data_IF_421197333018
#
_entry.id   IF_421197333018
#
_cell.length_a   1.000
_cell.length_b   1.000
_cell.length_c   1.000
_cell.angle_alpha   90.00
_cell.angle_beta   90.00
_cell.angle_gamma   90.00
#
_symmetry.space_group_name_H-M   'P 1'
#
loop_
_entity.id
_entity.type
_entity.pdbx_description
1 polymer ?
#
# COMPACT_ATOMS: atom_id res chain seq x y z
N UNK A 1 4.97 5.26 7.17
CA UNK A 1 4.65 6.08 6.27
C UNK A 1 3.19 5.01 6.20
N UNK A 2 1.80 5.51 6.20
CA UNK A 2 0.83 4.62 5.72
C UNK A 2 0.45 5.59 3.87
N UNK A 3 0.91 4.56 2.88
CA UNK A 3 -0.22 4.51 1.62
C UNK A 3 -1.49 3.94 1.56
N UNK A 4 -2.79 4.62 1.71
CA UNK A 4 -3.74 4.42 1.66
C UNK A 4 -4.12 4.43 0.40
N UNK A 5 -4.36 3.66 -0.62
CA UNK A 5 -5.33 3.29 -1.50
C UNK A 5 -7.02 2.77 -1.38
N UNK A 6 -7.37 4.47 -1.35
CA UNK A 6 -8.98 4.32 -1.25
C UNK A 6 -9.62 4.71 -2.67
N UNK A 7 -10.22 3.14 -2.77
CA UNK A 7 -11.05 3.28 -4.00
C UNK A 7 -11.86 4.99 -4.31
N UNK A 8 -11.27 5.99 -5.60
CA UNK A 8 -11.98 7.00 -5.53
C UNK A 8 -12.89 6.15 -6.41
N UNK A 9 -14.57 7.15 -6.17
CA UNK A 9 -15.63 7.34 -6.99
C UNK A 9 -15.33 7.37 -8.63
N UNK A 10 -14.20 7.29 -9.09
CA UNK A 10 -13.88 7.17 -10.62
C UNK A 10 -12.97 5.92 -10.58
N UNK A 11 -11.87 6.11 -9.75
CA UNK A 11 -11.27 4.46 -10.17
C UNK A 11 -12.22 3.31 -9.62
N UNK A 12 -13.34 3.55 -9.37
CA UNK A 12 -14.30 2.16 -9.26
C UNK A 12 -13.82 1.69 -10.86
N UNK A 13 -13.80 2.38 -11.87
CA UNK A 13 -13.23 1.38 -13.37
C UNK A 13 -11.70 1.38 -13.19
N UNK A 14 -11.45 0.05 -12.97
CA UNK A 14 -9.84 0.57 -13.77
C UNK A 14 -9.68 -0.08 -15.07
N UNK A 15 -10.43 -0.45 -15.80
CA UNK A 15 -10.69 -0.87 -17.15
C UNK A 15 -11.64 -0.71 -17.71
N UNK A 16 -12.38 0.11 -18.89
CA UNK A 16 -13.62 0.38 -20.05
C UNK A 16 -14.51 -0.22 -19.31
N UNK A 17 -15.19 0.83 -18.24
CA UNK A 17 -16.46 0.93 -17.22
C UNK A 17 -16.70 -1.05 -16.33
N UNK A 18 -15.66 -1.28 -16.40
CA UNK A 18 -15.66 -3.03 -15.34
C UNK A 18 -15.33 -2.43 -13.73
N UNK A 19 -15.68 -2.84 -13.06
CA UNK A 19 -15.43 -2.47 -11.77
C UNK A 19 -14.60 -3.15 -11.06
N UNK A 20 -13.67 -2.49 -10.36
CA UNK A 20 -12.07 -3.10 -10.49
C UNK A 20 -12.61 -4.06 -9.29
N UNK A 21 -13.39 -4.52 -8.62
CA UNK A 21 -13.66 -6.07 -8.13
C UNK A 21 -14.03 -6.97 -8.93
N UNK A 22 -14.69 -6.65 -9.74
CA UNK A 22 -14.50 -7.89 -11.17
C UNK A 22 -13.69 -7.96 -11.79
N UNK A 23 -12.71 -7.08 -12.06
CA UNK A 23 -11.54 -7.76 -13.23
C UNK A 23 -11.13 -9.16 -11.85
N UNK A 24 -10.39 -9.92 -13.28
CA UNK A 24 -9.71 -11.34 -12.80
C UNK A 24 -8.51 -10.96 -12.41
N UNK A 25 -7.99 -11.71 -10.95
CA UNK A 25 -6.63 -11.42 -10.24
C UNK A 25 -5.36 -11.42 -11.56
N UNK A 26 -5.43 -12.15 -12.96
CA UNK A 26 -4.56 -12.25 -13.50
C UNK A 26 -4.71 -11.50 -14.51
N UNK A 27 -5.52 -10.20 -14.54
CA UNK A 27 -4.85 -9.23 -15.57
C UNK A 27 -4.01 -8.06 -15.55
N UNK A 28 -3.83 -8.37 -16.61
CA UNK A 28 -2.27 -7.34 -16.95
C UNK A 28 -2.82 -5.89 -16.56
N UNK A 29 -3.93 -5.51 -15.95
CA UNK A 29 -4.05 -4.18 -14.84
C UNK A 29 -3.10 -4.09 -13.87
N UNK A 30 -3.04 -5.38 -13.30
CA UNK A 30 -2.55 -5.62 -11.77
C UNK A 30 -1.12 -5.10 -11.81
N UNK A 31 -0.51 -5.43 -12.44
CA UNK A 31 0.95 -5.36 -12.98
C UNK A 31 1.07 -3.69 -13.20
N UNK A 32 0.64 -3.03 -14.04
CA UNK A 32 0.50 -1.99 -14.19
C UNK A 32 0.48 -1.08 -12.50
N UNK A 33 -0.99 -1.40 -12.35
CA UNK A 33 -1.28 -0.73 -10.60
C UNK A 33 -0.12 -0.94 -10.14
N UNK A 34 0.54 -1.90 -9.57
CA UNK A 34 1.88 -2.72 -9.21
C UNK A 34 3.13 -1.82 -8.86
N UNK A 35 3.12 -1.18 -9.96
CA UNK A 35 4.16 -0.58 -11.01
C UNK A 35 4.49 0.95 -10.77
N UNK A 36 2.78 1.44 -10.83
CA UNK A 36 2.57 3.05 -10.04
C UNK A 36 2.88 2.99 -8.57
N UNK A 37 2.44 2.14 -7.97
CA UNK A 37 2.12 1.79 -6.53
C UNK A 37 3.97 1.44 -6.07
N UNK A 38 4.43 1.10 -6.56
CA UNK A 38 6.16 1.12 -6.17
C UNK A 38 6.71 2.16 -6.89
N UNK A 39 6.14 3.06 -7.79
CA UNK A 39 7.16 4.63 -8.13
C UNK A 39 6.71 5.67 -6.77
N UNK A 40 5.42 5.11 -5.94
CA UNK A 40 4.66 6.35 -5.01
C UNK A 40 6.00 5.54 -3.62
N UNK A 41 5.83 4.32 -3.76
CA UNK A 41 6.67 4.19 -2.42
C UNK A 41 7.97 4.65 -2.45
N UNK A 42 8.76 4.42 -3.64
CA UNK A 42 10.20 5.06 -3.55
C UNK A 42 10.28 6.54 -3.60
N UNK A 43 9.41 7.24 -4.14
CA UNK A 43 9.64 8.68 -4.24
C UNK A 43 9.08 8.78 -2.64
N UNK A 44 8.32 8.46 -1.97
CA UNK A 44 8.53 8.38 -0.54
C UNK A 44 10.05 8.25 0.30
N UNK A 45 10.36 6.94 -0.21
CA UNK A 45 11.57 6.61 0.25
C UNK A 45 12.37 7.17 0.29
N UNK A 46 12.89 8.01 -0.82
CA UNK A 46 14.03 8.69 -0.69
C UNK A 46 13.70 10.08 -0.27
N UNK A 47 12.41 10.75 -0.14
CA UNK A 47 11.90 11.84 0.27
C UNK A 47 12.37 12.28 2.01
N UNK A 48 11.13 10.86 2.41
CA UNK A 48 11.04 10.71 3.51
C UNK A 48 11.74 9.50 4.73
N UNK A 49 12.79 8.95 4.31
CA UNK A 49 13.55 8.20 4.51
C UNK A 49 13.22 6.93 5.73
N UNK A 50 11.58 6.49 5.52
CA UNK A 50 10.67 5.88 6.04
C UNK A 50 11.34 4.51 6.83
N UNK A 51 10.87 4.20 8.25
CA UNK A 51 11.28 2.85 8.79
C UNK A 51 10.53 1.82 7.77
N UNK A 52 9.29 1.58 7.45
CA UNK A 52 8.61 0.97 6.69
C UNK A 52 7.37 1.92 6.45
N UNK A 53 7.20 0.85 5.35
CA UNK A 53 5.80 1.82 3.58
C UNK A 53 4.77 0.84 4.15
N UNK A 54 3.60 0.70 4.91
CA UNK A 54 2.08 -0.19 5.07
C UNK A 54 1.38 0.17 3.99
N UNK A 55 1.12 -0.40 2.99
CA UNK A 55 0.02 -0.41 2.13
C UNK A 55 -1.41 -0.79 2.38
N UNK A 56 -2.41 -0.20 2.78
CA UNK A 56 -3.89 -0.36 2.81
C UNK A 56 -4.48 -0.15 1.48
N UNK A 57 -5.69 -0.54 1.86
CA UNK A 57 -7.23 -0.29 1.10
C UNK A 57 -7.07 -1.46 0.14
N UNK A 58 -8.74 -1.97 -0.48
CA UNK A 58 -9.11 -2.83 -0.75
C UNK A 58 -8.53 -3.66 -2.06
N UNK A 59 -7.69 -2.65 -2.67
CA UNK A 59 -7.21 -3.43 -3.70
C UNK A 59 -5.89 -4.16 -3.52
N UNK A 60 -5.20 -3.86 -2.16
CA UNK A 60 -3.87 -4.58 -1.87
C UNK A 60 -4.64 -5.96 -1.11
N UNK A 61 -5.67 -6.53 -1.49
CA UNK A 61 -6.00 -7.49 -0.71
C UNK A 61 -6.10 -8.76 -1.46
N UNK A 62 -5.75 -8.21 -3.38
CA UNK A 62 -5.51 -9.27 -4.21
C UNK A 62 -4.21 -10.22 -4.06
N UNK A 63 -4.45 -11.05 -4.12
CA UNK A 63 -3.72 -12.19 -3.46
C UNK A 63 -1.94 -11.99 -3.69
N UNK A 64 -1.68 -11.40 -5.32
CA UNK A 64 -0.40 -10.80 -5.93
C UNK A 64 -0.19 -9.58 -5.77
N UNK A 65 -0.73 -8.60 -5.58
CA UNK A 65 -0.18 -7.10 -5.78
C UNK A 65 0.95 -6.94 -5.38
N UNK A 66 1.00 -7.36 -3.73
CA UNK A 66 2.12 -7.08 -2.79
C UNK A 66 3.41 -7.49 -3.38
N UNK A 67 3.16 -8.67 -3.49
CA UNK A 67 4.51 -9.50 -4.26
C UNK A 67 5.34 -8.54 -5.50
N UNK A 68 4.03 -7.96 -6.80
CA UNK A 68 4.45 -7.49 -7.88
C UNK A 68 5.26 -6.06 -7.12
N UNK A 69 4.44 -5.19 -6.39
CA UNK A 69 4.62 -4.21 -6.26
C UNK A 69 6.07 -4.06 -5.59
N UNK A 70 6.49 -5.26 -4.50
CA UNK A 70 7.50 -5.45 -3.78
C UNK A 70 8.88 -5.73 -5.13
N UNK A 71 8.50 -6.15 -6.48
CA UNK A 71 9.23 -6.87 -7.47
C UNK A 71 9.62 -5.12 -8.39
N UNK A 72 8.89 -4.31 -8.27
CA UNK A 72 8.98 -3.42 -9.16
C UNK A 72 9.62 -2.58 -8.14
N UNK A 73 9.10 -2.23 -6.99
CA UNK A 73 10.22 -1.43 -5.88
C UNK A 73 11.96 -1.69 -6.08
N UNK A 74 12.04 -2.97 -5.75
CA UNK A 74 13.50 -3.69 -5.98
C UNK A 74 14.14 -3.42 -7.54
N UNK A 75 13.65 -3.26 -8.44
CA UNK A 75 14.27 -3.19 -9.77
C UNK A 75 14.49 -2.22 -10.09
N UNK A 76 13.61 -0.77 -9.48
CA UNK A 76 13.25 0.54 -9.65
C UNK A 76 14.45 1.08 -8.83
N UNK A 77 14.37 0.89 -7.55
CA UNK A 77 15.25 1.44 -5.91
C UNK A 77 17.19 0.82 -6.37
N UNK A 78 16.79 -0.29 -7.56
CA UNK A 78 18.34 -0.59 -8.19
C UNK A 78 19.89 -0.59 -7.34
N UNK A 79 19.16 -0.53 -5.70
CA UNK A 79 20.53 -0.86 -4.99
C UNK A 79 21.11 0.63 -4.55
N UNK A 80 19.84 1.45 -4.98
CA UNK A 80 21.05 2.93 -4.91
C UNK A 80 20.87 3.21 -3.27
N UNK A 81 20.43 2.95 -2.53
CA UNK A 81 20.19 2.96 -1.40
C UNK A 81 19.80 1.20 -0.43
N UNK A 82 20.48 1.27 0.73
CA UNK A 82 20.41 0.04 1.55
C UNK A 82 18.79 0.37 2.41
N UNK A 83 18.23 -0.66 2.24
CA UNK A 83 16.88 -0.63 3.27
C UNK A 83 17.52 -1.29 4.38
N UNK A 84 16.91 -0.50 5.37
CA UNK A 84 16.92 -0.75 7.18
C UNK A 84 16.33 -1.91 7.48
N UNK A 85 15.50 -3.10 6.39
CA UNK A 85 15.02 -4.11 6.66
C UNK A 85 14.85 -5.19 5.36
N UNK A 86 14.87 -6.61 5.37
CA UNK A 86 14.34 -7.21 4.04
C UNK A 86 12.96 -6.21 3.18
N UNK A 87 13.01 -6.04 1.69
CA UNK A 87 11.47 -5.65 1.46
C UNK A 87 10.52 -6.00 1.89
N UNK A 88 10.39 -6.88 1.96
CA UNK A 88 8.96 -7.93 2.60
C UNK A 88 8.74 -7.40 3.81
N UNK A 89 9.46 -6.63 4.63
CA UNK A 89 8.97 -6.25 6.25
C UNK A 89 8.88 -4.97 5.82
N UNK A 90 9.77 -4.18 5.00
CA UNK A 90 9.95 -2.81 4.34
C UNK A 90 8.13 -2.31 4.10
N UNK A 91 7.95 -3.05 2.77
CA UNK A 91 6.39 -2.73 2.26
C UNK A 91 5.83 -4.03 2.49
N UNK A 92 4.94 -3.47 3.40
CA UNK A 92 4.01 -5.07 3.95
C UNK A 92 2.58 -4.28 4.24
N UNK A 93 1.74 -5.15 4.09
CA UNK A 93 0.06 -4.86 4.46
C UNK A 93 -0.24 -4.83 6.12
N UNK A 94 -0.85 -3.70 6.07
CA UNK A 94 -1.75 -3.82 7.83
C UNK A 94 -1.74 -4.83 8.36
N UNK A 95 -1.23 -4.88 9.52
CA UNK A 95 -1.74 -6.14 10.21
C UNK A 95 -3.05 -6.07 11.03
N UNK A 96 -4.19 -5.11 10.94
CA UNK A 96 -5.17 -4.96 11.83
C UNK A 96 -6.11 -5.63 9.77
N UNK A 97 -6.90 -6.69 10.33
CA UNK A 97 -7.82 -7.52 9.50
C UNK A 97 -8.90 -6.15 9.44
N UNK A 98 -9.44 -6.40 8.12
CA UNK A 98 -11.05 -5.87 7.64
C UNK A 98 -10.26 -4.22 7.58
N UNK A 99 -9.50 -3.74 6.97
CA UNK A 99 -9.76 -2.26 6.98
C UNK A 99 -9.81 -1.76 8.35
N UNK A 100 -9.83 -2.42 9.19
CA UNK A 100 -9.89 -1.94 10.88
C UNK A 100 -8.79 -0.89 11.24
N UNK A 101 -7.66 -0.79 10.73
CA UNK A 101 -6.81 0.01 11.09
C UNK A 101 -7.19 1.65 11.63
N UNK A 102 -7.97 1.98 10.51
CA UNK A 102 -8.54 3.34 11.04
C UNK A 102 -9.28 3.47 12.27
N UNK A 103 -9.92 2.35 12.35
CA UNK A 103 -10.89 2.36 13.71
C UNK A 103 -9.78 2.22 14.75
N UNK A 104 -9.43 1.14 14.83
CA UNK A 104 -8.38 1.17 15.92
C UNK A 104 -7.45 2.65 16.41
N UNK A 105 -7.02 3.36 14.88
CA UNK A 105 -6.63 4.50 15.32
C UNK A 105 -7.47 5.81 15.97
N UNK A 106 -8.37 5.45 15.67
CA UNK A 106 -8.97 6.58 16.23
C UNK A 106 -9.83 5.93 17.72
N UNK A 107 -10.00 4.74 18.37
CA UNK A 107 -9.67 4.86 19.95
C UNK A 107 -8.19 4.86 20.46
N UNK A 108 -7.33 4.83 19.46
CA UNK A 108 -6.24 5.17 20.09
C UNK A 108 -5.76 6.64 20.44
N UNK A 109 -5.99 7.36 19.42
CA UNK A 109 -6.25 8.61 19.13
C UNK A 109 -6.76 9.38 20.62
N UNK A 110 -8.53 8.76 20.76
CA UNK A 110 -9.13 8.84 21.90
C UNK A 110 -8.67 8.83 23.52
N UNK A 111 -8.25 7.19 22.86
CA UNK A 111 -7.11 6.86 24.24
C UNK A 111 -6.13 8.25 24.74
N UNK A 112 -5.32 8.59 23.56
CA UNK A 112 -4.16 9.17 24.10
C UNK A 112 -4.84 10.61 24.20
N UNK A 113 -5.94 11.30 24.45
CA UNK A 113 -6.48 12.45 24.86
C UNK A 113 -6.88 12.10 25.96
N UNK A 114 -7.20 11.57 26.50
CA UNK A 114 -7.57 10.83 27.46
C UNK A 114 -6.47 11.25 28.64
N UNK A 115 -5.71 10.33 28.61
CA UNK A 115 -4.46 10.20 29.61
C UNK A 115 -3.48 11.08 29.28
N UNK A 116 -3.29 12.53 28.42
CA UNK A 116 -2.88 13.17 28.31
C UNK A 116 -3.63 14.65 29.59
N UNK A 117 -4.45 14.16 30.03
CA UNK A 117 -5.35 15.29 31.17
C UNK A 117 -4.81 14.85 32.35
#
# INVERSE_FOLDING_TARGET
MVIVLKELPRARVLKQGILGEKIPSDDSIWDILSYYIAQAAINATLTLAPECVILGGGVMEKSNMISLTQKHFISMLNNYIDLPCSVEKYIRLPTVKENGSATLGNFYLAYSLFTKK
#
